data_IF_800067070200
#
_entry.id   IF_800067070200
#
_cell.length_a   1.000
_cell.length_b   1.000
_cell.length_c   1.000
_cell.angle_alpha   90.00
_cell.angle_beta   90.00
_cell.angle_gamma   90.00
#
_symmetry.space_group_name_H-M   'P 1'
#
loop_
_entity.id
_entity.type
_entity.pdbx_description
1 polymer ?
#
# COMPACT_ATOMS: atom_id res chain seq x y z
N UNK A 1 11.06 -6.19 -17.50
CA UNK A 1 9.24 -5.43 -17.64
C UNK A 1 9.33 -4.66 -18.40
N UNK A 2 9.24 -4.22 -19.94
CA UNK A 2 10.10 -3.13 -20.72
C UNK A 2 8.79 -1.62 -21.07
N UNK A 3 7.74 -2.45 -20.17
CA UNK A 3 6.58 -1.24 -20.63
C UNK A 3 6.50 -0.19 -20.10
N UNK A 4 6.04 1.00 -21.25
CA UNK A 4 5.56 2.13 -20.41
C UNK A 4 3.82 2.29 -19.81
N UNK A 5 4.05 2.14 -18.69
CA UNK A 5 2.83 1.97 -17.68
C UNK A 5 2.31 3.22 -18.22
N UNK A 6 1.53 4.16 -18.47
CA UNK A 6 0.86 5.37 -18.32
C UNK A 6 0.31 5.70 -17.31
N UNK A 7 1.49 6.29 -16.17
CA UNK A 7 1.08 7.14 -14.94
C UNK A 7 0.81 8.53 -15.25
N UNK A 8 -1.11 8.54 -14.58
CA UNK A 8 -2.25 9.58 -14.47
C UNK A 8 -2.07 9.46 -12.89
N UNK A 9 -1.21 10.79 -12.79
CA UNK A 9 -0.97 11.43 -11.05
C UNK A 9 -1.20 12.63 -11.33
N UNK A 10 -2.42 13.60 -10.78
CA UNK A 10 -2.34 14.77 -10.27
C UNK A 10 -0.85 15.31 -9.57
N UNK A 11 -0.44 16.70 -9.63
CA UNK A 11 1.10 16.98 -8.80
C UNK A 11 1.30 16.88 -7.33
N UNK A 12 -0.04 16.57 -6.42
CA UNK A 12 -0.06 16.52 -4.99
C UNK A 12 0.58 14.95 -4.90
N UNK A 13 -0.41 14.27 -6.09
CA UNK A 13 -0.07 12.64 -5.90
C UNK A 13 1.70 12.40 -6.48
N UNK A 14 1.83 12.66 -7.13
CA UNK A 14 3.04 12.57 -8.15
C UNK A 14 4.23 13.01 -6.71
N UNK A 15 4.05 14.02 -6.17
CA UNK A 15 4.84 14.34 -5.03
C UNK A 15 5.09 13.17 -3.78
N UNK A 16 3.82 12.71 -3.62
CA UNK A 16 3.45 11.20 -2.82
C UNK A 16 4.25 10.41 -3.36
N UNK A 17 3.77 9.90 -5.06
CA UNK A 17 4.55 8.77 -5.61
C UNK A 17 6.39 9.14 -5.58
N UNK A 18 6.89 10.23 -5.99
CA UNK A 18 8.55 10.27 -5.69
C UNK A 18 9.13 10.39 -4.86
N UNK A 19 8.15 10.75 -3.48
CA UNK A 19 9.16 10.31 -1.92
C UNK A 19 9.62 8.86 -1.91
N UNK A 20 10.92 9.04 -1.43
CA UNK A 20 11.81 7.87 -0.92
C UNK A 20 11.89 7.48 0.34
N UNK A 21 10.47 8.05 1.01
CA UNK A 21 10.18 7.76 2.50
C UNK A 21 10.29 6.09 2.57
N UNK A 22 10.80 5.70 3.87
CA UNK A 22 10.12 3.84 3.80
C UNK A 22 8.88 4.49 4.02
N UNK A 23 8.45 5.30 4.94
CA UNK A 23 6.92 4.90 5.59
C UNK A 23 5.89 6.49 5.28
N UNK A 24 5.08 6.46 4.61
CA UNK A 24 4.69 7.35 3.86
C UNK A 24 3.35 7.41 4.24
N UNK A 25 3.05 8.61 4.63
CA UNK A 25 1.00 8.70 5.13
C UNK A 25 0.63 9.85 4.39
N UNK A 26 -0.37 9.56 3.92
CA UNK A 26 -1.56 10.74 3.04
C UNK A 26 -2.71 10.73 3.66
N UNK A 27 -3.18 11.79 4.46
CA UNK A 27 -4.52 12.21 4.94
C UNK A 27 -5.04 12.80 3.94
N UNK A 28 -6.10 12.84 3.00
CA UNK A 28 -6.67 12.95 1.75
C UNK A 28 -8.33 12.88 2.08
N UNK A 29 -9.11 14.02 1.83
CA UNK A 29 -10.86 14.06 1.15
C UNK A 29 -11.28 12.86 0.80
N UNK A 30 -12.23 12.73 0.52
CA UNK A 30 -13.16 11.85 -0.49
C UNK A 30 -12.78 12.19 -1.85
N UNK A 31 -12.76 11.70 -2.98
CA UNK A 31 -12.61 12.41 -4.21
C UNK A 31 -10.97 12.43 -4.52
N UNK A 32 -10.55 12.43 -3.88
CA UNK A 32 -8.91 12.96 -3.74
C UNK A 32 -8.02 11.83 -4.79
N UNK A 33 -8.46 10.93 -5.38
CA UNK A 33 -8.00 10.08 -5.78
C UNK A 33 -6.86 8.69 -5.29
N UNK A 34 -7.49 8.08 -3.93
CA UNK A 34 -6.54 7.69 -2.81
C UNK A 34 -6.14 6.25 -3.57
N UNK A 35 -7.45 5.47 -4.22
CA UNK A 35 -7.07 4.42 -5.09
C UNK A 35 -6.64 4.18 -6.46
N UNK A 36 -6.31 5.52 -6.84
CA UNK A 36 -5.70 5.99 -7.99
C UNK A 36 -4.28 5.52 -7.60
N UNK A 37 -3.84 6.33 -6.41
CA UNK A 37 -2.52 6.16 -5.86
C UNK A 37 -1.74 5.19 -5.78
N UNK A 38 -2.83 4.68 -4.88
CA UNK A 38 -2.10 3.04 -4.49
C UNK A 38 -2.17 2.14 -5.79
N UNK A 39 -3.18 1.86 -6.24
CA UNK A 39 -2.89 1.03 -7.83
C UNK A 39 -1.32 1.61 -8.79
N UNK A 40 -1.23 2.73 -8.84
CA UNK A 40 -0.04 2.90 -9.33
C UNK A 40 0.82 2.81 -8.40
N UNK A 41 1.62 3.20 -7.40
CA UNK A 41 2.47 2.77 -6.14
C UNK A 41 2.98 0.64 -6.71
N UNK A 42 1.66 0.20 -6.24
CA UNK A 42 1.66 -1.31 -6.38
C UNK A 42 2.00 -1.45 -7.75
N UNK A 43 2.09 -1.31 -9.23
CA UNK A 43 2.02 -1.09 -10.56
C UNK A 43 3.62 -0.85 -10.81
N UNK A 44 4.05 0.27 -9.83
CA UNK A 44 4.80 0.73 -9.91
C UNK A 44 6.66 -0.22 -9.08
N UNK A 45 5.98 -0.65 -8.25
CA UNK A 45 6.80 -1.49 -7.04
C UNK A 45 6.85 -3.01 -8.01
N UNK A 46 5.66 -3.22 -8.39
CA UNK A 46 5.24 -4.62 -9.08
C UNK A 46 6.60 -4.74 -10.30
N UNK A 47 7.29 -3.57 -10.72
CA UNK A 47 8.08 -3.87 -11.40
C UNK A 47 9.63 -4.35 -11.60
N UNK A 48 9.98 -4.60 -10.16
CA UNK A 48 11.05 -4.81 -9.78
C UNK A 48 11.06 -6.60 -9.25
N UNK A 49 11.42 -7.34 -9.80
CA UNK A 49 11.55 -9.09 -9.68
C UNK A 49 11.58 -8.98 -8.26
N UNK A 50 10.67 -10.27 -8.05
CA UNK A 50 10.34 -11.37 -7.03
C UNK A 50 9.89 -10.35 -5.60
N UNK A 51 9.11 -9.36 -5.84
CA UNK A 51 8.72 -8.61 -4.75
C UNK A 51 7.38 -9.31 -3.94
N UNK A 52 6.98 -9.03 -2.93
CA UNK A 52 5.49 -9.20 -2.42
C UNK A 52 5.28 -7.87 -2.05
N UNK A 53 4.20 -7.92 -1.98
CA UNK A 53 3.35 -6.38 -1.85
C UNK A 53 1.64 -7.25 -1.81
N UNK A 54 1.74 -6.37 -0.68
CA UNK A 54 -0.07 -6.32 -0.03
C UNK A 54 -0.52 -5.00 -0.26
N UNK A 55 -2.02 -5.08 -0.67
CA UNK A 55 -2.77 -4.20 -0.04
C UNK A 55 -4.11 -5.09 0.66
N UNK A 56 -3.82 -3.59 2.14
CA UNK A 56 -4.36 -4.51 2.87
C UNK A 56 -5.90 -2.91 3.27
N UNK A 57 -6.76 -3.46 3.12
CA UNK A 57 -8.06 -2.97 4.07
C UNK A 57 -8.73 -3.31 5.45
N UNK A 58 -9.59 -2.81 6.02
CA UNK A 58 -10.02 -2.70 6.83
C UNK A 58 -10.96 -4.33 6.86
N UNK A 59 -11.44 -4.72 5.84
CA UNK A 59 -11.62 -6.01 5.54
C UNK A 59 -11.56 -6.56 4.13
N UNK A 60 -11.48 -7.62 4.47
CA UNK A 60 -11.03 -8.84 3.30
C UNK A 60 -12.50 -7.99 1.86
N UNK A 61 -13.47 -7.96 2.74
CA UNK A 61 -14.58 -7.67 1.32
C UNK A 61 -14.10 -6.52 0.83
N UNK A 62 -13.79 -5.00 1.51
CA UNK A 62 -13.39 -4.00 1.09
C UNK A 62 -12.29 -3.93 0.17
N UNK A 63 -11.52 -4.78 0.34
CA UNK A 63 -9.74 -4.41 -0.19
C UNK A 63 -10.74 -5.41 -1.43
N UNK A 64 -11.36 -6.08 -2.16
CA UNK A 64 -11.69 -6.96 -3.11
C UNK A 64 -12.73 -6.03 -3.80
N UNK A 65 -14.05 -5.23 -3.26
CA UNK A 65 -14.15 -3.74 -3.79
C UNK A 65 -13.67 -2.65 -4.33
N UNK A 66 -12.60 -2.31 -3.24
CA UNK A 66 -12.19 -1.10 -4.11
C UNK A 66 -11.06 -1.72 -5.07
N UNK A 67 -10.32 -2.43 -4.95
CA UNK A 67 -9.05 -2.42 -5.45
C UNK A 67 -9.15 -3.24 -6.59
N UNK A 68 -9.93 -4.50 -6.38
CA UNK A 68 -9.64 -5.86 -7.34
C UNK A 68 -9.56 -6.27 -8.42
N UNK A 69 -11.00 -5.37 -8.94
CA UNK A 69 -11.26 -5.25 -10.57
C UNK A 69 -10.45 -4.24 -10.93
N UNK A 70 -9.96 -3.12 -10.21
CA UNK A 70 -8.99 -1.97 -10.80
C UNK A 70 -8.12 -2.09 -11.27
N UNK A 71 -7.33 -3.09 -10.17
CA UNK A 71 -6.05 -3.71 -10.30
C UNK A 71 -5.66 -4.91 -11.24
N UNK A 72 -6.34 -5.32 -11.39
CA UNK A 72 -6.72 -6.60 -13.06
C UNK A 72 -6.44 -6.00 -14.07
N UNK A 73 -7.47 -4.64 -14.12
CA UNK A 73 -7.93 -3.80 -15.19
C UNK A 73 -6.21 -3.15 -16.25
N UNK A 74 -5.50 -2.25 -14.65
CA UNK A 74 -4.29 -1.87 -14.93
C UNK A 74 -3.41 -2.48 -15.10
N UNK A 75 -3.46 -3.94 -14.78
CA UNK A 75 -1.54 -4.60 -15.06
C UNK A 75 -1.78 -4.87 -16.05
N UNK A 76 -0.64 -4.99 -16.85
CA UNK A 76 -0.35 -5.37 -18.15
C UNK A 76 -0.61 -6.70 -18.48
N UNK A 77 -1.18 -7.57 -19.56
CA UNK A 77 -2.20 -8.48 -19.51
C UNK A 77 -0.35 -9.70 -19.08
N UNK A 78 0.16 -8.86 -20.52
CA UNK A 78 1.58 -10.05 -20.63
C UNK A 78 2.59 -10.05 -19.59
N UNK A 79 2.51 -9.09 -18.22
CA UNK A 79 3.23 -9.40 -17.16
C UNK A 79 2.10 -10.53 -16.40
N UNK A 80 1.32 -10.88 -16.24
CA UNK A 80 0.18 -11.73 -15.32
C UNK A 80 0.85 -13.15 -15.73
N UNK A 81 1.29 -14.13 -15.10
CA UNK A 81 1.27 -15.45 -14.61
C UNK A 81 -0.15 -15.88 -14.48
N UNK A 82 -0.77 -15.48 -13.34
CA UNK A 82 -1.71 -16.24 -12.86
C UNK A 82 -2.61 -15.33 -12.01
N UNK A 83 -4.24 -15.34 -12.06
CA UNK A 83 -4.91 -14.43 -11.13
C UNK A 83 -5.62 -15.66 -10.84
N UNK A 84 -6.07 -15.43 -9.26
CA UNK A 84 -6.28 -16.18 -8.45
C UNK A 84 -7.68 -15.33 -7.29
N UNK A 85 -9.13 -15.57 -7.97
CA UNK A 85 -9.86 -14.40 -7.84
C UNK A 85 -10.79 -15.02 -6.37
N UNK A 86 -9.79 -16.32 -5.85
CA UNK A 86 -10.43 -16.33 -4.68
C UNK A 86 -9.57 -15.77 -3.44
N UNK A 87 -8.21 -16.16 -4.03
CA UNK A 87 -7.25 -15.84 -2.69
C UNK A 87 -6.78 -14.29 -3.12
N UNK A 88 -7.39 -13.88 -3.88
CA UNK A 88 -7.05 -12.25 -4.36
C UNK A 88 -5.33 -11.61 -4.80
N UNK A 89 -5.38 -12.61 -5.49
CA UNK A 89 -3.70 -12.74 -5.41
C UNK A 89 -3.69 -12.69 -6.79
N UNK A 90 -2.21 -12.18 -7.45
CA UNK A 90 -1.81 -12.28 -8.86
C UNK A 90 -0.35 -12.43 -8.63
N UNK A 91 0.20 -13.41 -9.52
CA UNK A 91 1.24 -13.93 -9.74
C UNK A 91 1.79 -13.29 -11.28
N UNK A 92 3.19 -12.54 -11.06
CA UNK A 92 4.19 -12.04 -12.32
C UNK A 92 4.86 -12.72 -12.85
N UNK A 93 5.70 -12.52 -14.37
CA UNK A 93 6.26 -13.46 -14.63
C UNK A 93 7.46 -13.10 -14.26
N UNK A 94 8.08 -11.74 -13.70
CA UNK A 94 8.86 -11.73 -13.16
C UNK A 94 9.28 -12.53 -11.53
N UNK A 95 8.22 -12.81 -11.33
CA UNK A 95 8.28 -13.58 -9.58
C UNK A 95 7.84 -12.81 -8.56
N UNK A 96 7.04 -11.61 -9.03
CA UNK A 96 6.18 -10.66 -8.15
C UNK A 96 5.20 -11.74 -7.62
N UNK A 97 4.43 -11.26 -6.23
CA UNK A 97 3.12 -11.78 -5.82
C UNK A 97 2.58 -10.95 -5.56
N UNK A 98 1.57 -9.96 -6.19
CA UNK A 98 0.57 -9.35 -5.66
C UNK A 98 -0.69 -10.23 -4.46
N UNK A 99 -1.11 -9.10 -3.40
CA UNK A 99 -2.34 -9.86 -2.78
C UNK A 99 -2.97 -9.23 -2.32
N UNK A 100 -4.48 -8.59 -1.86
CA UNK A 100 -5.18 -8.21 -1.37
C UNK A 100 -5.66 -8.91 0.17
N UNK A 101 -5.75 -8.47 0.76
CA UNK A 101 -5.69 -8.98 2.62
C UNK A 101 -7.10 -7.53 3.46
N UNK A 102 -7.27 -8.51 4.05
CA UNK A 102 -8.31 -7.73 4.98
C UNK A 102 -7.75 -7.76 6.24
N UNK A 103 -7.79 -6.68 7.09
CA UNK A 103 -7.41 -6.49 8.57
C UNK A 103 -8.14 -7.36 9.73
N UNK A 104 -9.55 -7.59 9.52
CA UNK A 104 -10.29 -8.22 10.45
C UNK A 104 -9.48 -9.72 10.59
N UNK A 105 -9.24 -10.00 10.00
CA UNK A 105 -8.08 -11.43 10.35
C UNK A 105 -7.02 -10.98 10.51
N UNK A 106 -6.54 -10.45 11.75
CA UNK A 106 -5.03 -10.30 12.26
C UNK A 106 -4.10 -11.10 11.66
N UNK A 107 -4.35 -12.51 12.35
CA UNK A 107 -3.31 -13.65 12.44
C UNK A 107 -2.99 -14.31 10.58
N UNK A 108 -3.85 -13.81 10.23
CA UNK A 108 -3.36 -14.46 8.81
C UNK A 108 -2.44 -13.60 8.03
N UNK A 109 -2.42 -12.47 8.92
CA UNK A 109 -1.12 -11.33 7.92
C UNK A 109 -0.23 -11.45 8.80
N UNK A 110 0.54 -12.68 9.09
CA UNK A 110 2.09 -13.15 9.98
C UNK A 110 2.63 -13.90 9.13
N UNK A 111 3.83 -13.63 9.63
CA UNK A 111 4.75 -15.11 8.79
C UNK A 111 5.25 -14.90 7.66
N UNK A 112 5.29 -13.68 6.72
CA UNK A 112 5.81 -13.19 5.38
C UNK A 112 6.33 -12.42 5.69
N UNK A 113 7.96 -12.14 4.88
CA UNK A 113 8.38 -11.02 4.59
C UNK A 113 7.54 -9.88 3.20
N UNK A 114 7.44 -8.87 3.35
CA UNK A 114 6.52 -8.07 2.57
C UNK A 114 7.67 -7.12 2.35
N UNK A 115 8.01 -6.35 1.07
CA UNK A 115 8.33 -5.31 0.55
C UNK A 115 8.04 -4.30 0.15
N UNK A 116 6.73 -3.92 0.06
CA UNK A 116 5.54 -2.93 -0.31
C UNK A 116 4.38 -3.21 0.48
N UNK A 117 3.71 -2.21 1.10
CA UNK A 117 2.40 -2.45 2.22
C UNK A 117 1.47 -1.07 1.70
N UNK A 118 0.77 -1.70 0.97
CA UNK A 118 -0.45 -0.44 1.41
C UNK A 118 -1.75 -0.38 1.91
N UNK A 119 -1.84 0.18 2.99
CA UNK A 119 -2.77 -0.27 3.95
C UNK A 119 -3.74 1.11 3.98
N UNK A 120 -4.90 1.10 3.09
CA UNK A 120 -5.82 1.94 2.63
C UNK A 120 -7.27 1.90 3.81
N UNK A 121 -7.44 2.97 4.03
CA UNK A 121 -8.23 3.37 4.84
C UNK A 121 -7.91 3.24 6.16
N UNK A 122 -6.46 3.79 6.87
CA UNK A 122 -5.89 3.36 7.87
C UNK A 122 -6.90 3.36 9.14
N UNK A 123 -7.39 4.39 9.41
CA UNK A 123 -8.16 4.82 10.04
C UNK A 123 -8.99 3.71 11.01
N UNK A 124 -9.62 3.01 10.09
CA UNK A 124 -10.58 1.74 10.67
C UNK A 124 -9.94 0.39 10.39
N UNK A 125 -8.58 0.22 10.42
CA UNK A 125 -7.57 -0.81 10.70
C UNK A 125 -7.27 -0.81 12.25
N UNK A 126 -6.84 -1.76 13.15
CA UNK A 126 -6.87 -1.89 14.10
C UNK A 126 -5.35 -1.72 14.41
N UNK A 127 -5.37 -1.07 15.52
CA UNK A 127 -3.52 -1.04 16.15
C UNK A 127 -2.84 -2.20 16.45
N UNK A 128 -3.59 -3.02 16.84
CA UNK A 128 -3.12 -4.70 16.93
C UNK A 128 -2.67 -5.33 15.28
N UNK A 129 -3.56 -4.86 14.35
CA UNK A 129 -2.79 -5.53 13.27
C UNK A 129 -2.09 -4.68 12.20
N UNK A 130 -1.34 -3.67 13.17
CA UNK A 130 -0.54 -2.61 12.29
C UNK A 130 0.61 -2.97 13.03
N UNK A 131 0.63 -3.00 14.40
CA UNK A 131 1.94 -3.06 15.04
C UNK A 131 2.33 -4.52 16.04
N UNK A 132 1.37 -5.31 15.64
CA UNK A 132 1.76 -6.77 15.77
C UNK A 132 1.71 -7.56 14.80
N UNK A 133 1.19 -7.49 13.52
CA UNK A 133 1.09 -8.18 12.82
C UNK A 133 2.01 -7.81 11.32
N UNK A 134 1.26 -6.96 10.80
CA UNK A 134 2.36 -6.21 9.47
C UNK A 134 3.36 -5.09 9.63
N UNK A 135 3.78 -4.57 10.92
CA UNK A 135 4.87 -3.58 11.39
C UNK A 135 6.09 -4.84 10.93
N UNK A 136 6.28 -5.90 11.42
CA UNK A 136 7.02 -7.06 11.44
C UNK A 136 7.49 -7.58 10.21
N UNK A 137 6.20 -7.80 9.45
CA UNK A 137 6.63 -7.99 8.27
C UNK A 137 7.09 -7.49 7.24
N UNK A 138 7.48 -6.19 7.54
CA UNK A 138 8.11 -5.23 7.00
C UNK A 138 9.62 -5.03 7.29
N UNK A 139 9.90 -6.15 8.54
CA UNK A 139 11.20 -5.39 9.44
C UNK A 139 12.33 -6.68 8.68
N UNK A 140 12.33 -7.44 8.66
CA UNK A 140 12.84 -8.81 7.44
C UNK A 140 13.27 -8.16 6.50
N UNK A 141 12.87 -7.81 5.37
CA UNK A 141 12.45 -7.33 3.94
C UNK A 141 13.28 -5.83 4.07
N UNK A 142 12.94 -4.89 4.91
CA UNK A 142 13.43 -3.47 4.84
C UNK A 142 12.09 -2.62 3.99
N UNK A 143 11.27 -3.34 4.02
CA UNK A 143 9.73 -3.35 3.17
C UNK A 143 9.33 -2.08 3.47
N UNK A 144 8.67 -1.09 2.67
CA UNK A 144 7.80 0.59 2.77
C UNK A 144 6.70 -0.01 2.58
N UNK A 145 6.30 1.07 3.23
CA UNK A 145 4.50 1.16 3.46
C UNK A 145 3.67 2.57 3.05
N UNK A 146 2.66 2.61 3.01
CA UNK A 146 2.37 3.77 2.57
C UNK A 146 1.02 3.74 3.43
N UNK A 147 0.23 4.67 4.10
CA UNK A 147 -0.51 5.01 4.55
C UNK A 147 -1.35 5.55 4.32
N UNK A 148 -3.34 5.19 4.27
CA UNK A 148 -3.78 5.91 3.12
C UNK A 148 -4.86 6.11 4.25
N UNK A 149 -5.87 7.14 4.31
CA UNK A 149 -7.02 7.27 5.30
C UNK A 149 -7.83 8.82 4.85
N UNK A 150 -9.04 8.73 5.58
CA UNK A 150 -9.94 9.89 5.87
C UNK A 150 -9.72 10.71 6.94
N UNK A 151 -10.15 11.72 6.96
CA UNK A 151 -9.61 12.40 8.34
C UNK A 151 -10.71 12.31 8.49
N UNK A 152 -10.84 11.36 10.67
CA UNK A 152 -11.42 10.96 11.08
C UNK A 152 -10.60 11.35 12.88
N UNK A 153 -11.63 11.63 13.95
CA UNK A 153 -10.74 12.50 14.76
C UNK A 153 -9.43 12.02 15.20
N UNK A 154 -8.92 12.27 16.34
CA UNK A 154 -7.25 11.64 16.77
C UNK A 154 -7.41 10.19 17.15
N UNK A 155 -7.11 9.32 15.75
CA UNK A 155 -6.62 7.88 15.87
C UNK A 155 -5.66 7.95 15.44
N UNK A 156 -5.15 6.43 15.43
CA UNK A 156 -3.95 5.68 14.59
C UNK A 156 -3.44 6.07 13.33
N UNK A 157 -4.30 6.57 12.47
CA UNK A 157 -3.92 7.77 11.34
C UNK A 157 -3.30 8.63 11.85
N UNK A 158 -4.38 9.31 12.77
CA UNK A 158 -3.26 10.47 13.42
C UNK A 158 -1.47 10.32 13.68
N UNK A 159 -1.40 9.62 14.66
CA UNK A 159 -0.43 8.66 15.35
C UNK A 159 0.52 8.41 14.29
N UNK A 160 0.28 7.96 13.47
CA UNK A 160 1.61 7.90 12.05
C UNK A 160 1.61 9.05 10.96
N UNK A 161 0.70 9.90 10.86
CA UNK A 161 0.59 11.30 10.56
C UNK A 161 1.63 11.96 11.23
N UNK A 162 1.78 11.96 12.18
CA UNK A 162 2.49 13.01 13.41
C UNK A 162 4.19 12.04 13.64
N UNK A 163 4.08 10.92 13.15
CA UNK A 163 5.39 10.15 12.68
C UNK A 163 5.97 11.08 11.56
N UNK A 164 5.33 11.47 10.26
CA UNK A 164 6.13 12.04 9.40
C UNK A 164 6.15 13.36 8.95
N UNK A 165 5.58 13.89 10.31
CA UNK A 165 5.99 15.54 10.68
C UNK A 165 7.26 15.45 11.64
N UNK A 166 7.69 14.98 12.21
CA UNK A 166 9.25 14.92 12.67
C UNK A 166 10.14 15.14 11.85
N UNK A 167 11.03 16.18 12.25
CA UNK A 167 12.02 16.54 11.54
C UNK A 167 13.08 15.48 11.39
N UNK A 168 13.65 14.95 12.49
CA UNK A 168 14.53 13.98 12.37
C UNK A 168 13.85 12.88 11.89
N UNK A 169 12.76 12.39 11.87
CA UNK A 169 12.23 11.25 10.92
C UNK A 169 12.15 11.19 9.92
N UNK A 170 11.93 12.51 8.99
CA UNK A 170 12.31 12.82 7.86
C UNK A 170 13.37 12.99 7.39
N UNK A 171 14.13 13.58 8.10
CA UNK A 171 15.77 14.08 7.68
C UNK A 171 16.11 13.00 7.57
N UNK A 172 16.01 11.31 8.30
CA UNK A 172 16.65 10.31 8.20
C UNK A 172 15.84 9.33 7.04
N UNK A 173 14.68 9.95 6.24
CA UNK A 173 14.29 9.28 4.58
C UNK A 173 13.45 8.19 6.01
N UNK A 174 13.48 8.31 6.97
CA UNK A 174 12.08 6.85 7.68
C UNK A 174 10.75 7.32 7.29
N UNK A 175 10.12 8.30 7.70
CA UNK A 175 8.69 8.86 7.45
C UNK A 175 8.45 10.41 6.99
N UNK A 176 7.43 10.61 6.64
CA UNK A 176 7.02 11.27 5.55
C UNK A 176 5.59 11.25 5.49
N UNK A 177 4.80 12.61 5.63
CA UNK A 177 3.56 12.64 5.49
C UNK A 177 2.94 13.87 5.23
N UNK A 178 1.17 13.55 4.64
CA UNK A 178 1.23 15.12 3.87
C UNK A 178 -0.87 14.87 4.08
N UNK A 179 -1.32 16.20 3.88
CA UNK A 179 -2.40 16.23 4.26
C UNK A 179 -3.04 17.03 2.85
N UNK A 180 -4.35 16.31 2.42
CA UNK A 180 -4.71 17.45 1.09
C UNK A 180 -6.03 17.47 1.26
#
# INVERSE_FOLDING_TARGET
MADKVRLSLHPKQMEVYLSNARFRVVVAGRRWGKTSLSRTLIISKSRKPRQRIWYVAPTYRMAKQIMWKDLIEAIPRKWVVKINHSSLSIELVNGTLIELKGADDPDSLRGVGIDFLVLDEFQDISEEAWTQCLRPTLASTGGHAIFIGTPKAYNQLYTVYMQGQDPKKVEAGQWQSWQF
#
